data_IF_240992392443
#
_entry.id   IF_240992392443
#
_cell.length_a   1.000
_cell.length_b   1.000
_cell.length_c   1.000
_cell.angle_alpha   90.00
_cell.angle_beta   90.00
_cell.angle_gamma   90.00
#
_symmetry.space_group_name_H-M   'P 1'
#
loop_
_entity.id
_entity.type
_entity.pdbx_description
1 polymer ?
#
# COMPACT_ATOMS: atom_id res chain seq x y z
N UNK A 1 10.19 -19.58 -19.72
CA UNK A 1 8.52 -18.94 -20.01
C UNK A 1 8.63 -17.80 -18.61
N UNK A 2 8.35 -16.46 -18.93
CA UNK A 2 8.52 -15.50 -17.90
C UNK A 2 7.62 -16.06 -16.71
N UNK A 3 8.24 -16.05 -15.47
CA UNK A 3 7.67 -15.70 -14.19
C UNK A 3 6.97 -14.73 -13.98
N UNK A 4 5.60 -15.38 -13.47
CA UNK A 4 4.62 -14.51 -13.16
C UNK A 4 4.14 -13.96 -12.09
N UNK A 5 3.57 -13.07 -11.37
CA UNK A 5 3.57 -12.74 -9.99
C UNK A 5 2.49 -12.24 -9.98
N UNK A 6 1.62 -12.18 -8.84
CA UNK A 6 0.38 -11.21 -8.53
C UNK A 6 0.84 -10.53 -7.33
N UNK A 7 0.44 -8.90 -8.02
CA UNK A 7 0.89 -8.02 -6.68
C UNK A 7 -0.39 -7.61 -6.16
N UNK A 8 -0.39 -7.58 -4.64
CA UNK A 8 -1.64 -7.82 -3.57
C UNK A 8 -1.06 -5.75 -3.30
N UNK A 9 -1.85 -5.12 -3.41
CA UNK A 9 -2.20 -3.74 -2.98
C UNK A 9 -3.00 -3.56 -1.78
N UNK A 10 -1.94 -3.60 -0.12
CA UNK A 10 -2.73 -3.41 1.03
C UNK A 10 -3.20 -1.83 1.34
N UNK A 11 -4.14 -1.61 1.50
CA UNK A 11 -4.37 0.33 1.74
C UNK A 11 -4.61 0.14 3.19
N UNK A 12 -3.94 0.54 3.81
CA UNK A 12 -4.04 0.91 5.27
C UNK A 12 -4.25 1.93 5.39
N UNK A 13 -4.98 2.63 7.01
CA UNK A 13 -5.08 3.51 7.29
C UNK A 13 -3.68 4.50 8.02
N UNK A 14 -2.63 3.73 8.04
CA UNK A 14 -1.02 4.84 8.28
C UNK A 14 -0.55 4.30 7.50
N UNK A 15 -0.55 3.55 6.08
CA UNK A 15 0.14 3.15 5.06
C UNK A 15 0.00 2.45 4.07
N UNK A 16 0.30 2.26 3.03
CA UNK A 16 0.15 1.27 1.63
C UNK A 16 1.51 0.33 1.90
N UNK A 17 1.43 -0.90 1.30
CA UNK A 17 1.94 -2.27 1.18
C UNK A 17 1.33 -2.82 -0.18
N UNK A 18 2.32 -2.71 -0.80
CA UNK A 18 2.16 -3.69 -2.11
C UNK A 18 3.26 -4.98 -1.94
N UNK A 19 2.51 -6.24 -1.99
CA UNK A 19 3.31 -7.66 -1.77
C UNK A 19 3.32 -8.19 -3.24
N UNK A 20 4.37 -8.93 -3.92
CA UNK A 20 4.52 -9.88 -4.75
C UNK A 20 4.33 -11.12 -4.10
N UNK A 21 3.30 -11.77 -4.54
CA UNK A 21 3.13 -13.50 -4.67
C UNK A 21 3.58 -14.19 -5.63
N UNK A 22 4.50 -14.98 -5.87
CA UNK A 22 4.67 -16.24 -6.77
C UNK A 22 4.08 -17.48 -6.93
N UNK A 23 4.03 -18.15 -7.52
CA UNK A 23 2.68 -19.06 -8.04
C UNK A 23 2.56 -19.85 -7.28
N UNK A 24 3.16 -20.29 -5.99
CA UNK A 24 3.31 -21.02 -4.93
C UNK A 24 2.79 -20.29 -4.00
N UNK A 25 2.42 -19.25 -4.06
CA UNK A 25 1.86 -18.41 -2.72
C UNK A 25 2.60 -17.94 -2.03
N UNK A 26 3.81 -17.78 -2.19
CA UNK A 26 5.21 -17.47 -1.57
C UNK A 26 5.46 -16.10 -1.44
N UNK A 27 5.45 -15.11 -0.78
CA UNK A 27 6.21 -13.72 -1.02
C UNK A 27 7.30 -13.46 -1.59
N UNK A 28 7.78 -13.50 -2.90
CA UNK A 28 8.63 -12.74 -3.73
C UNK A 28 9.63 -11.84 -3.56
N UNK A 29 8.88 -10.74 -2.98
CA UNK A 29 9.05 -9.04 -2.70
C UNK A 29 7.74 -8.62 -1.57
N UNK A 30 8.38 -7.32 -0.88
CA UNK A 30 7.10 -6.40 -0.26
C UNK A 30 7.83 -5.12 -0.25
N UNK A 31 6.79 -4.17 -0.51
CA UNK A 31 7.32 -2.90 0.08
C UNK A 31 6.05 -2.19 0.29
N UNK A 32 6.46 -1.49 1.23
CA UNK A 32 5.89 -0.24 2.44
C UNK A 32 6.04 1.15 2.41
N UNK A 33 5.00 2.01 2.40
CA UNK A 33 5.00 3.18 2.59
C UNK A 33 4.05 4.01 3.77
N UNK A 34 4.32 4.95 4.31
CA UNK A 34 3.80 5.69 5.42
C UNK A 34 2.84 6.60 4.36
N UNK A 35 1.52 6.95 4.65
CA UNK A 35 0.70 7.89 4.49
C UNK A 35 0.67 9.36 5.70
N UNK A 36 0.62 10.35 4.98
CA UNK A 36 0.41 11.26 6.07
C UNK A 36 -0.70 11.14 6.13
N UNK A 37 -1.22 11.70 7.62
CA UNK A 37 -2.62 11.53 8.79
C UNK A 37 -2.30 13.03 8.68
N UNK A 38 -3.61 13.69 7.94
CA UNK A 38 -3.98 15.42 8.38
C UNK A 38 -4.88 15.14 9.56
N UNK A 39 -4.79 16.22 11.12
CA UNK A 39 -5.43 16.25 11.70
C UNK A 39 -5.99 17.89 11.43
N UNK A 40 -7.19 18.44 10.85
CA UNK A 40 -7.31 19.81 10.78
C UNK A 40 -8.20 19.98 12.16
N UNK A 41 -8.89 19.53 12.68
CA UNK A 41 -9.79 19.71 14.09
C UNK A 41 -9.49 18.62 14.66
N UNK A 42 -9.67 18.50 16.18
CA UNK A 42 -10.04 17.46 17.50
C UNK A 42 -10.90 16.50 16.52
N UNK A 43 -10.24 14.76 16.60
CA UNK A 43 -11.25 13.98 16.31
C UNK A 43 -10.84 13.69 14.71
N UNK A 44 -10.58 14.87 14.23
CA UNK A 44 -11.18 14.66 12.70
C UNK A 44 -9.68 14.08 11.86
N UNK A 45 -10.00 13.06 11.10
CA UNK A 45 -8.89 11.96 10.12
C UNK A 45 -8.74 11.95 8.87
N UNK A 46 -8.18 12.81 8.04
CA UNK A 46 -8.43 12.71 6.44
C UNK A 46 -7.04 12.44 5.93
N UNK A 47 -7.17 12.25 4.45
CA UNK A 47 -5.77 11.55 3.65
C UNK A 47 -6.22 12.64 2.10
N UNK A 48 -4.78 12.83 1.44
CA UNK A 48 -4.93 13.12 0.71
C UNK A 48 -5.21 11.91 -0.78
N UNK A 49 -6.49 12.00 -1.61
CA UNK A 49 -6.21 10.73 -2.51
C UNK A 49 -5.55 10.74 -3.36
N UNK A 50 -4.45 11.82 -3.68
CA UNK A 50 -3.74 12.29 -4.58
C UNK A 50 -2.20 11.39 -3.82
N UNK A 51 -1.55 11.99 -2.69
CA UNK A 51 -0.50 11.09 -1.81
C UNK A 51 -1.27 9.44 -2.23
N UNK A 52 -2.01 8.51 -1.91
CA UNK A 52 -2.68 7.65 -2.18
C UNK A 52 -2.47 6.79 -3.54
N UNK A 53 -2.36 7.55 -4.63
CA UNK A 53 -2.07 7.63 -6.01
C UNK A 53 -0.89 7.08 -6.29
N UNK A 54 -0.56 8.34 -6.04
CA UNK A 54 0.87 8.12 -5.80
C UNK A 54 2.15 7.45 -5.45
N UNK A 55 1.55 7.13 -3.73
CA UNK A 55 1.91 6.03 -3.22
C UNK A 55 1.66 4.50 -3.94
N UNK A 56 1.22 3.79 -4.48
CA UNK A 56 0.53 2.70 -4.80
C UNK A 56 1.70 2.47 -7.06
#
# INVERSE_FOLDING_TARGET
MAESYIMALDLGTTGNRAILFNQAGAIAAQSYKELTQYYPQPGWLEHDPREIWADI
#
